data_IF_494875542831
#
_entry.id   IF_494875542831
#
_cell.length_a   1.000
_cell.length_b   1.000
_cell.length_c   1.000
_cell.angle_alpha   90.00
_cell.angle_beta   90.00
_cell.angle_gamma   90.00
#
_symmetry.space_group_name_H-M   'P 1'
#
loop_
_entity.id
_entity.type
_entity.pdbx_description
1 polymer ?
#
# COMPACT_ATOMS: atom_id res chain seq x y z
N UNK A 1 11.84 -32.13 14.98
CA UNK A 1 11.60 -32.30 13.41
C UNK A 1 10.74 -31.93 12.68
N UNK A 2 10.54 -30.64 12.11
CA UNK A 2 9.09 -30.71 11.49
C UNK A 2 9.64 -31.58 10.27
N UNK A 3 8.49 -32.84 9.62
CA UNK A 3 8.80 -33.36 8.42
C UNK A 3 7.75 -32.52 7.58
N UNK A 4 8.60 -31.92 6.35
CA UNK A 4 8.25 -31.44 5.22
C UNK A 4 8.14 -32.07 4.39
N UNK A 5 6.86 -32.78 3.60
CA UNK A 5 6.34 -33.96 2.59
C UNK A 5 5.66 -33.37 1.44
N UNK A 6 5.64 -32.04 1.55
CA UNK A 6 5.00 -31.45 -0.06
C UNK A 6 6.47 -30.32 -0.83
N UNK A 7 6.10 -30.52 -1.88
CA UNK A 7 7.23 -30.21 -3.16
C UNK A 7 6.22 -29.44 -3.68
N UNK A 8 7.04 -27.92 -3.91
CA UNK A 8 6.48 -27.16 -4.69
C UNK A 8 7.66 -26.45 -5.56
N UNK A 9 7.68 -26.33 -6.85
CA UNK A 9 8.76 -26.19 -8.09
C UNK A 9 8.34 -24.92 -8.93
N UNK A 10 8.98 -23.75 -9.11
CA UNK A 10 8.61 -22.53 -9.93
C UNK A 10 10.14 -22.67 -11.10
N UNK A 11 9.63 -22.14 -12.30
CA UNK A 11 10.50 -21.47 -13.38
C UNK A 11 11.24 -20.47 -12.75
N UNK A 12 12.52 -20.68 -13.67
CA UNK A 12 12.94 -18.99 -13.52
C UNK A 12 14.02 -19.32 -14.57
N UNK A 13 14.52 -17.96 -15.03
CA UNK A 13 15.38 -17.22 -15.97
C UNK A 13 16.62 -17.91 -15.15
N UNK A 14 17.77 -17.64 -16.24
CA UNK A 14 18.87 -17.95 -15.84
C UNK A 14 19.50 -16.67 -14.57
N UNK A 15 18.95 -15.43 -15.22
CA UNK A 15 19.44 -14.58 -14.14
C UNK A 15 18.37 -14.37 -12.76
N UNK A 16 17.21 -14.62 -13.24
CA UNK A 16 16.65 -14.48 -11.60
C UNK A 16 16.90 -16.19 -10.58
N UNK A 17 17.55 -17.20 -11.23
CA UNK A 17 18.27 -17.89 -10.57
C UNK A 17 19.46 -17.32 -10.40
N UNK A 18 20.74 -17.07 -10.19
CA UNK A 18 21.89 -16.52 -10.49
C UNK A 18 21.02 -15.51 -9.06
N UNK A 19 20.97 -14.32 -9.11
CA UNK A 19 20.11 -13.50 -8.15
C UNK A 19 19.44 -14.17 -6.93
N UNK A 20 18.69 -15.57 -6.80
CA UNK A 20 18.23 -15.56 -6.06
C UNK A 20 19.63 -16.89 -4.87
N UNK A 21 20.21 -17.37 -5.49
CA UNK A 21 21.62 -18.06 -5.40
C UNK A 21 22.27 -17.02 -4.03
N UNK A 22 22.68 -15.93 -5.33
CA UNK A 22 23.62 -14.69 -4.04
C UNK A 22 22.58 -14.55 -2.84
N UNK A 23 21.66 -14.37 -2.65
CA UNK A 23 20.71 -13.99 -1.97
C UNK A 23 20.80 -14.93 -1.08
N UNK A 24 20.96 -16.16 -1.30
CA UNK A 24 20.81 -17.08 -0.38
C UNK A 24 22.12 -17.66 0.23
N UNK A 25 23.09 -17.68 -0.44
CA UNK A 25 24.72 -17.61 -0.09
C UNK A 25 25.27 -16.27 0.60
N UNK A 26 24.73 -14.89 0.89
CA UNK A 26 24.64 -13.86 1.68
C UNK A 26 23.70 -14.07 3.09
N UNK A 27 22.50 -14.60 3.03
CA UNK A 27 21.67 -14.55 4.09
C UNK A 27 22.64 -16.17 5.18
N UNK A 28 23.29 -16.93 4.87
CA UNK A 28 24.17 -17.92 5.56
C UNK A 28 22.90 -18.31 5.93
N UNK A 29 21.27 -18.85 5.28
CA UNK A 29 20.26 -20.25 5.76
C UNK A 29 20.80 -21.11 3.97
N UNK A 30 20.23 -22.28 4.96
CA UNK A 30 19.98 -23.06 3.54
C UNK A 30 18.91 -22.54 2.87
N UNK A 31 19.11 -22.67 1.16
CA UNK A 31 17.87 -22.63 0.40
C UNK A 31 16.89 -21.99 0.84
N UNK A 32 16.64 -23.83 1.47
CA UNK A 32 15.17 -23.93 1.59
C UNK A 32 14.51 -22.87 3.14
N UNK A 33 15.50 -22.87 3.60
CA UNK A 33 14.91 -21.77 4.68
C UNK A 33 14.72 -20.52 4.58
N UNK A 34 15.79 -19.73 3.90
CA UNK A 34 15.61 -18.61 3.01
C UNK A 34 14.28 -18.79 2.21
N UNK A 35 13.86 -19.08 1.13
CA UNK A 35 12.66 -19.52 0.29
C UNK A 35 11.44 -19.41 1.06
N UNK A 36 11.51 -20.37 2.30
CA UNK A 36 9.89 -20.28 3.29
C UNK A 36 9.96 -18.84 3.83
N UNK A 37 11.16 -18.71 4.84
CA UNK A 37 11.33 -17.49 5.11
C UNK A 37 10.76 -16.25 4.45
N UNK A 38 11.30 -15.86 3.05
CA UNK A 38 10.95 -14.57 2.04
C UNK A 38 9.17 -14.89 1.87
N UNK A 39 8.82 -16.33 1.54
CA UNK A 39 7.56 -16.32 1.26
C UNK A 39 6.67 -16.36 2.36
N UNK A 40 6.82 -16.18 3.41
CA UNK A 40 5.77 -16.82 4.87
C UNK A 40 6.22 -15.18 5.45
N UNK A 41 7.06 -14.69 5.56
CA UNK A 41 6.82 -13.12 6.00
C UNK A 41 7.10 -12.08 5.72
N UNK A 42 6.77 -11.95 4.25
CA UNK A 42 7.00 -11.38 3.30
C UNK A 42 5.61 -10.98 3.06
N UNK A 43 4.68 -9.86 3.01
CA UNK A 43 3.26 -9.82 3.12
C UNK A 43 3.50 -9.19 1.48
N UNK A 44 2.72 -9.87 0.80
CA UNK A 44 2.59 -8.88 -0.74
C UNK A 44 1.46 -8.49 -0.61
N UNK A 45 1.19 -7.41 -0.50
CA UNK A 45 0.31 -6.48 -0.59
C UNK A 45 -0.72 -6.23 -2.29
N UNK A 46 -1.67 -6.75 -2.47
CA UNK A 46 -2.44 -6.91 -3.37
C UNK A 46 -2.70 -5.54 -3.66
N UNK A 47 -2.73 -5.02 -4.98
CA UNK A 47 -2.88 -3.03 -4.80
C UNK A 47 -4.16 -2.73 -5.29
N UNK A 48 -5.44 -4.16 -4.80
CA UNK A 48 -6.84 -3.87 -4.80
C UNK A 48 -7.17 -3.37 -3.46
N UNK A 49 -6.49 -3.74 -2.76
CA UNK A 49 -6.79 -3.39 -1.16
C UNK A 49 -6.37 -1.71 -1.20
N UNK A 50 -5.84 -1.02 -2.09
CA UNK A 50 -5.35 0.39 -2.44
C UNK A 50 -6.43 1.29 -2.90
N UNK A 51 -7.26 0.38 -3.91
CA UNK A 51 -7.88 1.18 -5.14
C UNK A 51 -8.92 1.75 -4.26
N UNK A 52 -10.11 1.36 -3.24
CA UNK A 52 -10.46 1.92 -2.46
C UNK A 52 -9.60 3.80 -1.97
N UNK A 53 -8.48 3.42 -1.22
CA UNK A 53 -7.74 4.46 -0.43
C UNK A 53 -7.58 5.54 -1.76
N UNK A 54 -7.04 5.14 -3.29
CA UNK A 54 -6.76 6.07 -4.02
C UNK A 54 -7.60 6.70 -5.04
N UNK A 55 -9.11 6.13 -4.69
CA UNK A 55 -10.08 6.44 -5.33
C UNK A 55 -10.80 8.18 -4.60
N UNK A 56 -10.93 7.88 -2.71
CA UNK A 56 -10.93 9.04 -2.31
C UNK A 56 -9.76 9.60 -2.17
N UNK A 57 -8.48 9.58 -2.01
CA UNK A 57 -7.20 10.35 -2.51
C UNK A 57 -7.61 11.39 -3.86
N UNK A 58 -8.01 10.96 -4.85
CA UNK A 58 -8.28 11.20 -5.93
C UNK A 58 -9.53 12.15 -6.16
N UNK A 59 -10.36 12.23 -4.94
CA UNK A 59 -11.30 13.50 -4.87
C UNK A 59 -11.02 13.93 -4.01
N UNK A 60 -10.24 13.91 -3.17
CA UNK A 60 -9.54 14.95 -2.20
C UNK A 60 -8.99 15.88 -2.89
N UNK A 61 -7.82 15.80 -4.06
CA UNK A 61 -7.06 16.54 -4.91
C UNK A 61 -8.03 17.16 -5.72
N UNK A 62 -9.48 16.40 -6.39
CA UNK A 62 -10.07 17.67 -6.93
C UNK A 62 -10.90 18.02 -6.30
N UNK A 63 -11.32 18.19 -5.45
CA UNK A 63 -11.86 19.28 -4.68
C UNK A 63 -10.64 20.81 -4.00
N UNK A 64 -9.69 20.32 -3.84
CA UNK A 64 -8.47 20.76 -3.56
C UNK A 64 -8.15 21.79 -4.96
N UNK A 65 -8.23 21.19 -5.87
CA UNK A 65 -8.30 21.66 -7.15
C UNK A 65 -9.12 22.86 -7.75
N UNK A 66 -10.22 22.30 -6.86
CA UNK A 66 -11.51 23.38 -7.16
C UNK A 66 -11.22 24.99 -6.63
N UNK A 67 -10.92 24.62 -5.06
CA UNK A 67 -10.90 25.70 -3.98
C UNK A 67 -9.94 26.29 -4.67
N UNK A 68 -8.28 25.52 -5.47
CA UNK A 68 -7.18 26.87 -5.93
C UNK A 68 -7.73 27.00 -7.15
N UNK A 69 -8.77 26.67 -7.87
CA UNK A 69 -9.11 27.56 -9.00
C UNK A 69 -10.19 28.70 -8.55
N UNK A 70 -11.03 28.64 -7.83
CA UNK A 70 -11.70 29.71 -7.17
C UNK A 70 -10.69 30.69 -6.81
N UNK A 71 -9.89 30.24 -5.74
CA UNK A 71 -9.07 31.79 -5.53
C UNK A 71 -8.22 32.30 -6.01
N UNK A 72 -7.71 31.51 -7.36
CA UNK A 72 -6.82 32.24 -8.44
C UNK A 72 -7.94 32.95 -9.37
N UNK A 73 -8.94 32.87 -9.46
CA UNK A 73 -10.07 33.66 -10.31
C UNK A 73 -10.86 35.06 -8.99
N UNK A 74 -11.11 34.71 -7.80
CA UNK A 74 -11.84 35.74 -7.27
C UNK A 74 -11.01 36.40 -6.13
N UNK A 75 -9.79 35.89 -5.32
CA UNK A 75 -8.77 36.18 -4.68
C UNK A 75 -9.11 36.23 -3.39
N UNK A 76 -10.08 35.70 -3.19
CA UNK A 76 -10.96 35.36 -1.48
C UNK A 76 -11.65 34.17 -1.95
N UNK A 77 -11.32 32.91 -0.29
CA UNK A 77 -12.33 31.80 -0.22
C UNK A 77 -13.35 32.73 0.46
N UNK A 78 -14.22 31.83 0.05
CA UNK A 78 -15.89 31.29 0.38
C UNK A 78 -15.79 31.42 1.77
N UNK A 79 -17.22 31.70 2.28
CA UNK A 79 -17.62 30.75 3.55
C UNK A 79 -17.74 29.33 3.36
N UNK A 80 -18.13 29.15 2.12
CA UNK A 80 -18.60 27.83 1.99
C UNK A 80 -17.47 27.08 0.97
N UNK A 81 -16.67 27.31 0.55
CA UNK A 81 -15.66 26.36 0.35
C UNK A 81 -14.73 26.35 1.59
N UNK A 82 -15.02 26.94 2.38
CA UNK A 82 -13.69 26.75 3.69
C UNK A 82 -15.20 25.78 4.42
N UNK A 83 -16.44 26.08 4.35
CA UNK A 83 -17.13 24.82 5.00
C UNK A 83 -16.86 23.32 4.08
N UNK A 84 -16.82 23.53 2.88
CA UNK A 84 -16.68 22.17 2.06
C UNK A 84 -15.22 21.10 2.29
N UNK A 85 -13.93 22.10 2.46
CA UNK A 85 -12.75 21.90 3.06
C UNK A 85 -12.92 21.17 4.45
N UNK A 86 -14.06 21.72 5.45
CA UNK A 86 -13.44 21.27 6.97
C UNK A 86 -14.43 19.59 6.75
N UNK A 87 -15.09 19.37 6.03
CA UNK A 87 -16.56 18.79 5.79
C UNK A 87 -15.35 16.98 5.11
N UNK A 88 -14.46 17.68 3.87
CA UNK A 88 -13.41 17.10 3.66
C UNK A 88 -12.81 16.35 4.40
N UNK A 89 -11.57 17.78 4.99
CA UNK A 89 -11.08 16.87 6.00
C UNK A 89 -11.30 15.92 7.54
N UNK A 90 -12.24 16.51 7.76
CA UNK A 90 -13.45 15.38 8.90
C UNK A 90 -13.97 14.17 8.19
N UNK A 91 -13.91 14.10 7.04
CA UNK A 91 -14.06 12.77 5.87
C UNK A 91 -13.34 11.62 6.11
N UNK A 92 -12.05 12.33 5.95
CA UNK A 92 -10.45 11.69 5.88
C UNK A 92 -10.06 10.77 7.12
N UNK A 93 -10.45 11.86 8.35
CA UNK A 93 -10.08 11.59 9.32
C UNK A 93 -11.14 10.53 9.79
N UNK A 94 -12.03 10.29 9.73
CA UNK A 94 -13.13 9.70 10.10
C UNK A 94 -12.78 8.09 9.38
N UNK A 95 -12.69 8.29 7.99
CA UNK A 95 -11.92 7.00 7.09
C UNK A 95 -10.32 6.32 7.91
N UNK A 96 -9.19 7.38 8.15
CA UNK A 96 -8.26 6.97 8.45
C UNK A 96 -8.44 6.08 10.07
N UNK A 97 -9.52 6.67 10.98
CA UNK A 97 -9.62 5.84 12.63
C UNK A 97 -10.21 4.98 12.12
N UNK A 98 -11.01 4.52 11.06
CA UNK A 98 -11.90 3.37 10.75
C UNK A 98 -10.52 2.34 10.34
N UNK A 99 -10.04 2.49 9.23
CA UNK A 99 -9.02 1.80 8.46
C UNK A 99 -7.76 1.06 10.02
N UNK A 100 -7.58 2.25 10.88
CA UNK A 100 -6.86 1.86 11.69
C UNK A 100 -7.49 0.60 12.70
N UNK A 101 -8.69 0.17 12.82
CA UNK A 101 -9.35 -0.86 12.92
C UNK A 101 -9.48 -2.05 12.81
N UNK A 102 -8.95 -2.27 11.83
CA UNK A 102 -8.98 -3.29 10.46
C UNK A 102 -7.38 -3.90 10.73
N UNK A 103 -6.58 -3.18 11.22
CA UNK A 103 -4.86 -3.57 10.98
C UNK A 103 -4.57 -3.87 12.02
N UNK A 104 -5.38 -4.30 13.70
CA UNK A 104 -5.27 -4.94 15.00
C UNK A 104 -5.87 -6.01 14.74
N UNK A 105 -6.27 -6.96 13.96
CA UNK A 105 -6.78 -8.18 14.19
C UNK A 105 -6.04 -9.28 13.92
#
# INVERSE_FOLDING_TARGET
MVHRTKKMTFRLSEEEYRQIKEKVEESGLSQQKFLLKTALEKEIFHIKEFQTLIFHVKKIGININQIARNCNGTGAISNDDMIEIKEGVNMIWQLLNQSKIHTQA
#
